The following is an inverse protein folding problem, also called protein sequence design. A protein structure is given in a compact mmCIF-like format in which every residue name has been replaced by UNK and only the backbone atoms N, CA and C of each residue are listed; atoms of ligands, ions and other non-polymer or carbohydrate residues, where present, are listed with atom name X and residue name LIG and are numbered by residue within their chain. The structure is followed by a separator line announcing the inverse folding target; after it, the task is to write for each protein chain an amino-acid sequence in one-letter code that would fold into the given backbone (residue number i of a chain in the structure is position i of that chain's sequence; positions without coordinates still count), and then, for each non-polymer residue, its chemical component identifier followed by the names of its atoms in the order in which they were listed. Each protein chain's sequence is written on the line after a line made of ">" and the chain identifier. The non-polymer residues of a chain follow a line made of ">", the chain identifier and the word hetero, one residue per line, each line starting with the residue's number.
data_IF_568016993152
#
_entry.id   IF_568016993152
#
_cell.length_a   1.000
_cell.length_b   1.000
_cell.length_c   1.000
_cell.angle_alpha   90.00
_cell.angle_beta   90.00
_cell.angle_gamma   90.00
#
_symmetry.space_group_name_H-M   'P 1'
#
loop_
_entity.id
_entity.type
_entity.pdbx_description
1 polymer ?
#
# COMPACT_ATOMS: atom_id res chain seq x y z
N UNK A 1 -7.35 -7.87 15.60
CA UNK A 1 -7.98 -6.82 14.51
C UNK A 1 -7.39 -7.37 12.70
N UNK A 2 -8.53 -7.59 12.69
CA UNK A 2 -8.45 -8.31 11.01
C UNK A 2 -8.17 -7.35 10.07
N UNK A 3 -7.13 -7.69 9.14
CA UNK A 3 -7.12 -6.99 7.93
C UNK A 3 -8.54 -7.01 6.76
N UNK A 4 -8.63 -6.18 6.66
CA UNK A 4 -9.95 -5.64 5.60
C UNK A 4 -9.93 -6.39 4.22
N UNK A 5 -8.48 -6.38 3.95
CA UNK A 5 -7.99 -7.31 2.36
C UNK A 5 -6.55 -7.62 2.44
N UNK A 6 -6.59 -8.49 1.49
CA UNK A 6 -4.71 -9.49 1.47
C UNK A 6 -4.08 -8.56 1.31
N UNK A 7 -2.57 -9.09 1.24
CA UNK A 7 -1.60 -8.29 0.54
C UNK A 7 -1.60 -7.86 -1.02
N UNK A 8 -2.67 -8.75 -1.49
CA UNK A 8 -2.38 -8.69 -2.94
C UNK A 8 -3.76 -7.19 -3.45
N UNK A 9 -4.85 -6.94 -2.13
CA UNK A 9 -5.31 -5.99 -2.42
C UNK A 9 -4.54 -4.60 -2.36
N UNK A 10 -3.91 -5.03 -1.50
CA UNK A 10 -2.64 -4.10 -0.71
C UNK A 10 -1.61 -3.18 -2.33
N UNK A 11 -1.03 -4.50 -2.40
CA UNK A 11 -0.39 -3.54 -3.95
C UNK A 11 -1.46 -3.33 -5.36
N UNK A 12 -2.82 -4.00 -5.34
CA UNK A 12 -3.69 -3.22 -6.39
C UNK A 12 -3.81 -1.89 -6.06
N UNK A 13 -3.98 -1.45 -4.86
CA UNK A 13 -4.44 -0.13 -4.34
C UNK A 13 -3.06 0.95 -4.86
N UNK A 14 -1.98 0.34 -3.91
CA UNK A 14 -0.32 0.88 -4.56
C UNK A 14 -0.56 0.99 -5.69
N UNK A 15 -0.31 -0.04 -6.68
CA UNK A 15 -0.64 0.17 -8.23
C UNK A 15 -1.36 1.22 -8.83
N UNK A 16 -2.74 1.28 -8.56
CA UNK A 16 -3.64 2.08 -8.96
C UNK A 16 -3.65 3.70 -8.40
N UNK A 17 -2.86 3.83 -7.73
CA UNK A 17 -2.46 4.97 -7.10
C UNK A 17 -1.35 5.49 -7.94
N UNK A 18 -0.45 4.92 -8.30
CA UNK A 18 0.98 5.11 -8.87
C UNK A 18 0.22 5.24 -10.43
N UNK A 19 -0.61 4.38 -10.88
CA UNK A 19 -1.39 4.40 -12.18
C UNK A 19 -1.81 5.59 -12.96
N UNK A 20 -2.74 6.59 -11.43
CA UNK A 20 -3.47 7.60 -11.51
C UNK A 20 -2.42 8.52 -11.62
N UNK A 21 -0.66 8.53 -11.69
CA UNK A 21 -0.05 9.64 -11.42
C UNK A 21 -0.20 9.91 -9.67
N UNK A 22 -0.50 9.49 -8.78
CA UNK A 22 -0.82 9.54 -7.62
C UNK A 22 0.61 9.57 -6.87
N UNK A 23 1.26 10.15 -6.05
CA UNK A 23 1.98 9.80 -5.05
C UNK A 23 1.76 8.30 -3.69
N UNK A 24 2.14 7.33 -3.87
CA UNK A 24 2.25 6.63 -3.00
C UNK A 24 3.32 6.60 -1.37
N UNK A 25 3.56 8.24 -1.49
CA UNK A 25 4.72 8.41 -0.30
C UNK A 25 4.06 8.06 0.69
N UNK A 26 4.74 7.12 2.08
CA UNK A 26 4.01 6.98 3.13
C UNK A 26 3.12 8.04 3.59
N UNK A 27 3.89 9.49 4.03
CA UNK A 27 3.07 10.36 4.10
C UNK A 27 1.95 10.77 3.81
N UNK A 28 1.28 10.23 2.03
CA UNK A 28 0.27 10.96 1.23
C UNK A 28 -0.76 9.68 1.87
N UNK A 29 -0.14 8.57 1.56
CA UNK A 29 -1.14 7.34 2.12
C UNK A 29 -1.21 7.18 3.06
N UNK A 30 -0.07 7.91 4.43
CA UNK A 30 -1.35 7.67 5.93
C UNK A 30 -2.17 8.67 6.28
N UNK A 31 -2.04 9.46 5.46
CA UNK A 31 -2.87 10.97 5.24
C UNK A 31 -4.25 10.55 4.35
N UNK A 32 -4.30 10.32 2.87
CA UNK A 32 -5.32 9.71 2.57
C UNK A 32 -6.04 8.63 2.35
N UNK A 33 -5.26 7.19 2.86
CA UNK A 33 -5.39 6.40 3.08
C UNK A 33 -4.58 5.30 4.16
N UNK A 34 -5.31 5.65 5.47
CA UNK A 34 -4.41 5.05 7.00
C UNK A 34 -5.16 3.66 6.77
N UNK A 35 -6.05 3.01 6.04
CA UNK A 35 -6.22 1.44 6.41
C UNK A 35 -5.54 0.82 5.40
N UNK A 36 -5.19 1.24 4.58
CA UNK A 36 -3.74 0.55 3.23
C UNK A 36 -3.19 0.79 3.96
N UNK A 37 -2.96 1.48 4.40
CA UNK A 37 -0.97 1.83 5.09
C UNK A 37 -1.02 0.45 6.53
N UNK A 38 -2.15 0.76 7.13
CA UNK A 38 -2.14 -0.35 8.46
C UNK A 38 -2.07 -2.19 7.64
N UNK A 39 -3.05 -2.06 6.03
CA UNK A 39 -3.05 -3.60 6.12
C UNK A 39 -1.50 -3.78 5.41
N UNK A 40 -0.56 -2.97 4.61
CA UNK A 40 0.54 -2.81 4.20
C UNK A 40 1.48 -2.98 5.08
N UNK A 41 1.42 -3.03 6.19
CA UNK A 41 2.48 -2.72 7.51
C UNK A 41 1.74 -4.77 8.71
N UNK A 42 0.53 -4.91 7.79
CA UNK A 42 0.56 -6.40 8.55
C UNK A 42 1.28 -7.30 7.89
N UNK A 43 0.86 -6.96 6.41
CA UNK A 43 1.68 -8.05 5.40
C UNK A 43 3.28 -8.08 5.07
N UNK A 44 3.53 -6.80 5.06
CA UNK A 44 4.84 -6.22 4.76
C UNK A 44 5.78 -5.88 6.04
N UNK A 45 6.94 -6.24 6.33
CA UNK A 45 7.74 -5.18 6.74
C UNK A 45 8.03 -3.89 6.91
N UNK A 46 7.49 -3.06 5.89
CA UNK A 46 7.66 -1.68 5.46
C UNK A 46 6.86 -1.29 4.75
N UNK A 47 6.63 -0.38 4.73
CA UNK A 47 5.66 0.69 3.62
C UNK A 47 6.61 0.39 2.39
N UNK A 48 7.97 0.88 1.79
CA UNK A 48 8.73 0.46 1.20
C UNK A 48 9.09 -0.36 0.63
N UNK A 49 8.80 -1.73 1.56
CA UNK A 49 8.42 -3.54 1.37
C UNK A 49 7.49 -3.52 0.13
N UNK A 50 6.22 -2.75 0.85
CA UNK A 50 4.90 -3.49 -0.09
C UNK A 50 4.95 -1.79 -1.18
N UNK A 51 5.64 -1.09 -1.29
CA UNK A 51 5.77 -0.50 -2.42
C UNK A 51 6.80 -1.20 -3.49
N UNK A 52 8.17 -1.82 -3.24
CA UNK A 52 8.82 -2.44 -3.82
C UNK A 52 7.95 -3.80 -4.63
N UNK A 53 7.50 -4.39 -3.70
CA UNK A 53 6.36 -5.78 -3.94
C UNK A 53 5.76 -5.31 -5.35
N UNK A 54 4.83 -3.80 -5.06
CA UNK A 54 4.59 -3.24 -6.14
C UNK A 54 4.78 -3.04 -7.24
N UNK A 55 5.73 -2.61 -7.28
CA UNK A 55 7.25 -1.97 -8.63
C UNK A 55 7.54 -3.30 -9.08
N UNK A 56 7.73 -4.50 -8.62
CA UNK A 56 8.00 -5.56 -9.07
C UNK A 56 7.40 -6.94 -9.83
N UNK A 57 5.86 -6.28 -9.90
CA UNK A 57 5.17 -7.20 -10.34
C UNK A 57 4.50 -6.65 -11.81
#
# INVERSE_FOLDING_TARGET
>A
MEATFGADEVINRIKSIQSNGGSVSKKQVKQTDPELMRNALFYFPSWEHALKSAENL
#
